data_IF_572282269363
#
_entry.id   IF_572282269363
#
_cell.length_a   1.000
_cell.length_b   1.000
_cell.length_c   1.000
_cell.angle_alpha   90.00
_cell.angle_beta   90.00
_cell.angle_gamma   90.00
#
_symmetry.space_group_name_H-M   'P 1'
#
loop_
_entity.id
_entity.type
_entity.pdbx_description
1 polymer ?
#
# COMPACT_ATOMS: atom_id res chain seq x y z
N UNK A 1 8.85 -33.24 -15.51
CA UNK A 1 9.67 -32.39 -14.86
C UNK A 1 10.50 -31.71 -15.09
N UNK A 2 11.67 -31.99 -15.34
CA UNK A 2 12.72 -31.74 -15.71
C UNK A 2 12.45 -30.44 -17.04
N UNK A 3 12.08 -30.80 -18.14
CA UNK A 3 11.59 -29.76 -19.13
C UNK A 3 10.39 -28.72 -19.13
N UNK A 4 9.81 -29.05 -18.05
CA UNK A 4 8.70 -28.10 -17.32
C UNK A 4 9.55 -26.63 -16.46
N UNK A 5 10.41 -27.22 -15.54
CA UNK A 5 11.28 -26.56 -15.09
C UNK A 5 11.83 -25.12 -15.49
N UNK A 6 12.68 -26.66 -17.03
CA UNK A 6 13.10 -25.41 -17.81
C UNK A 6 12.54 -24.10 -18.28
N UNK A 7 11.24 -24.60 -19.05
CA UNK A 7 10.61 -23.72 -20.05
C UNK A 7 10.00 -22.59 -18.95
N UNK A 8 9.71 -22.89 -17.54
CA UNK A 8 9.32 -22.10 -16.56
C UNK A 8 10.74 -21.15 -16.31
N UNK A 9 11.51 -21.22 -16.26
CA UNK A 9 12.79 -20.56 -15.88
C UNK A 9 12.84 -19.43 -17.07
N UNK A 10 13.27 -20.53 -18.32
CA UNK A 10 13.44 -19.41 -19.50
C UNK A 10 11.95 -18.23 -19.94
N UNK A 11 11.05 -18.35 -19.53
CA UNK A 11 9.36 -17.85 -19.57
C UNK A 11 8.82 -17.11 -18.82
N UNK A 12 9.12 -17.51 -17.42
CA UNK A 12 9.03 -16.93 -16.34
C UNK A 12 7.56 -17.50 -16.08
N UNK A 13 6.84 -18.70 -17.30
CA UNK A 13 5.59 -18.67 -16.72
C UNK A 13 5.36 -20.01 -16.09
N UNK A 14 4.76 -20.09 -14.92
CA UNK A 14 4.71 -21.44 -14.06
C UNK A 14 3.05 -22.12 -14.03
N UNK A 15 2.64 -21.55 -14.83
CA UNK A 15 1.39 -22.04 -15.25
C UNK A 15 0.14 -21.17 -15.80
N UNK A 16 -0.69 -21.75 -16.35
CA UNK A 16 -2.04 -20.81 -17.05
C UNK A 16 -2.89 -19.73 -15.89
N UNK A 17 -2.68 -18.54 -16.19
CA UNK A 17 -3.35 -17.59 -15.60
C UNK A 17 -4.70 -17.64 -14.55
N UNK A 18 -5.03 -17.74 -13.58
CA UNK A 18 -6.24 -17.51 -13.16
C UNK A 18 -7.13 -16.47 -14.25
N UNK A 19 -6.98 -15.49 -14.68
CA UNK A 19 -6.84 -14.75 -15.31
C UNK A 19 -7.74 -15.17 -17.07
N UNK A 20 -6.99 -16.33 -17.10
CA UNK A 20 -7.54 -17.09 -18.47
C UNK A 20 -9.19 -17.77 -18.24
N UNK A 21 -9.51 -17.88 -17.25
CA UNK A 21 -10.78 -18.40 -16.48
C UNK A 21 -11.60 -17.86 -17.39
N UNK A 22 -11.49 -15.95 -17.04
CA UNK A 22 -12.76 -14.78 -16.95
C UNK A 22 -13.33 -15.11 -18.11
N UNK A 23 -14.74 -15.05 -18.48
CA UNK A 23 -15.40 -15.32 -19.37
C UNK A 23 -15.11 -13.12 -20.02
N UNK A 24 -14.83 -13.46 -21.63
CA UNK A 24 -14.57 -12.20 -21.68
C UNK A 24 -15.80 -10.66 -21.78
N UNK A 25 -16.60 -11.41 -21.99
CA UNK A 25 -18.60 -10.14 -22.20
C UNK A 25 -18.77 -10.14 -20.80
N UNK A 26 -17.74 -10.99 -19.63
CA UNK A 26 -18.52 -10.50 -18.23
C UNK A 26 -17.49 -9.65 -17.29
N UNK A 27 -15.93 -9.53 -18.46
CA UNK A 27 -15.47 -8.47 -17.86
C UNK A 27 -14.81 -7.14 -18.95
N UNK A 28 -14.70 -6.69 -17.68
CA UNK A 28 -14.15 -5.17 -18.39
C UNK A 28 -12.42 -5.01 -18.96
N UNK A 29 -12.74 -4.79 -20.58
CA UNK A 29 -10.93 -5.29 -21.04
C UNK A 29 -9.88 -5.48 -20.37
N UNK A 30 -9.09 -5.89 -20.54
CA UNK A 30 -7.50 -5.27 -20.44
C UNK A 30 -6.99 -4.29 -20.90
N UNK A 31 -6.55 -2.93 -20.20
CA UNK A 31 -6.15 -2.66 -19.02
C UNK A 31 -7.69 -2.15 -17.68
N UNK A 32 -8.61 -2.02 -18.04
CA UNK A 32 -10.18 -1.65 -17.45
C UNK A 32 -10.47 -2.36 -16.38
N UNK A 33 -10.29 -3.92 -16.48
CA UNK A 33 -10.39 -4.46 -15.13
C UNK A 33 -8.98 -4.75 -14.40
N UNK A 34 -8.22 -3.85 -14.49
CA UNK A 34 -7.25 -3.62 -13.40
C UNK A 34 -6.60 -2.43 -13.06
N UNK A 35 -7.35 -1.88 -12.20
CA UNK A 35 -7.47 -0.43 -11.31
C UNK A 35 -6.05 -0.11 -10.40
N UNK A 36 -5.43 0.79 -10.08
CA UNK A 36 -4.34 1.25 -9.37
C UNK A 36 -4.93 0.78 -7.94
N UNK A 37 -3.93 -0.38 -7.67
CA UNK A 37 -3.95 -0.46 -5.69
C UNK A 37 -3.70 0.43 -4.66
N UNK A 38 -4.57 1.17 -4.29
CA UNK A 38 -3.98 2.49 -3.24
C UNK A 38 -3.68 1.44 -1.74
N UNK A 39 -4.47 0.55 -1.29
CA UNK A 39 -3.86 0.08 0.03
C UNK A 39 -2.25 -0.45 -0.09
N UNK A 40 -1.93 -1.15 -1.09
CA UNK A 40 -0.67 -1.68 -1.52
C UNK A 40 0.17 -0.85 -1.76
N UNK A 41 0.15 0.05 -2.90
CA UNK A 41 0.66 1.04 -3.56
C UNK A 41 1.72 1.91 -2.46
N UNK A 42 0.64 2.41 -1.38
CA UNK A 42 0.38 4.18 -0.62
C UNK A 42 0.92 2.72 0.68
N UNK A 43 0.61 1.88 1.34
CA UNK A 43 1.10 1.00 2.83
C UNK A 43 2.03 0.60 2.96
N UNK A 44 2.13 0.07 1.64
CA UNK A 44 3.11 -1.41 1.93
C UNK A 44 4.32 -0.88 0.64
N UNK A 45 4.00 -0.77 -0.51
CA UNK A 45 4.85 -0.58 -1.40
C UNK A 45 5.52 0.10 -1.45
N UNK A 46 5.04 1.66 -1.61
CA UNK A 46 5.94 2.91 -0.98
C UNK A 46 6.39 3.24 0.32
N UNK A 47 5.80 2.86 0.89
CA UNK A 47 5.59 2.75 2.42
C UNK A 47 7.22 2.55 2.89
N UNK A 48 7.58 0.92 2.39
CA UNK A 48 8.75 0.13 2.18
C UNK A 48 10.41 1.10 1.93
N UNK A 49 10.22 1.64 0.18
CA UNK A 49 10.93 1.70 -0.37
C UNK A 49 11.38 3.56 0.47
N UNK A 50 10.52 4.38 0.90
CA UNK A 50 10.83 5.47 2.23
C UNK A 50 11.64 5.11 3.16
N UNK A 51 11.01 4.37 4.08
CA UNK A 51 11.73 3.79 4.99
C UNK A 51 13.21 3.00 4.81
N UNK A 52 13.15 2.39 3.54
CA UNK A 52 14.93 1.88 2.94
C UNK A 52 15.46 3.15 2.69
N UNK A 53 15.21 4.13 2.07
CA UNK A 53 15.99 5.07 1.75
C UNK A 53 16.23 5.54 3.26
N UNK A 54 15.84 6.20 3.90
CA UNK A 54 16.05 6.84 5.18
C UNK A 54 16.85 6.00 6.14
N UNK A 55 16.63 4.31 6.16
CA UNK A 55 17.48 3.89 7.06
C UNK A 55 18.77 3.38 5.73
N UNK A 56 18.46 3.39 4.85
CA UNK A 56 20.08 3.44 3.88
C UNK A 56 19.87 1.69 3.85
N UNK A 57 18.36 0.86 3.97
CA UNK A 57 18.52 -0.84 3.82
C UNK A 57 18.69 -1.46 2.28
N UNK A 58 18.26 -0.65 1.65
CA UNK A 58 18.60 -1.01 0.25
C UNK A 58 19.89 -1.63 -0.32
N UNK A 59 19.84 -2.10 -1.13
CA UNK A 59 20.61 -3.06 -1.75
C UNK A 59 21.79 -1.69 -2.78
N UNK A 60 23.08 -1.92 -2.91
CA UNK A 60 23.43 -1.11 -3.73
C UNK A 60 24.40 -1.54 -4.47
N UNK A 61 25.15 -1.29 -5.96
CA UNK A 61 25.68 -1.83 -6.66
C UNK A 61 27.33 -1.79 -5.91
N UNK A 62 28.64 -2.72 -6.49
CA UNK A 62 29.85 -2.26 -6.16
C UNK A 62 30.40 -0.68 -6.44
N UNK A 63 29.83 0.16 -7.52
CA UNK A 63 30.41 1.85 -7.82
C UNK A 63 29.16 2.30 -6.99
N UNK A 64 28.55 2.23 -5.78
CA UNK A 64 27.91 3.12 -5.11
C UNK A 64 28.45 2.78 -3.62
N UNK A 65 27.97 3.93 -2.91
CA UNK A 65 28.46 3.98 -1.85
C UNK A 65 27.41 4.74 -0.54
N UNK A 66 26.66 3.93 0.42
CA UNK A 66 26.09 4.42 1.56
C UNK A 66 26.45 5.33 2.30
N UNK A 67 27.94 6.05 2.38
CA UNK A 67 28.43 7.19 2.57
C UNK A 67 27.76 8.36 1.87
N UNK A 68 27.22 7.84 0.62
CA UNK A 68 27.09 9.24 0.09
C UNK A 68 25.38 9.94 0.01
N UNK A 69 24.84 8.80 0.60
CA UNK A 69 23.62 8.90 1.01
C UNK A 69 23.56 10.04 2.01
N UNK A 70 23.06 11.25 1.38
CA UNK A 70 22.60 12.42 2.26
C UNK A 70 21.18 12.28 2.88
N UNK A 71 20.23 11.68 1.95
CA UNK A 71 18.72 11.22 2.21
C UNK A 71 18.96 9.87 3.41
N UNK A 72 19.94 9.19 3.92
CA UNK A 72 19.82 8.24 4.70
C UNK A 72 20.12 8.88 6.28
N UNK A 73 19.29 9.57 6.49
CA UNK A 73 19.45 10.74 7.84
C UNK A 73 19.38 9.27 8.86
N UNK A 74 18.15 8.32 9.09
CA UNK A 74 17.88 7.41 9.94
C UNK A 74 19.19 6.55 9.92
N UNK A 75 19.89 5.97 9.00
CA UNK A 75 21.07 4.90 9.23
C UNK A 75 21.64 4.83 10.42
N UNK A 76 22.22 5.82 11.32
CA UNK A 76 23.00 5.86 12.55
C UNK A 76 21.99 5.00 13.27
N UNK A 77 22.38 3.73 14.13
CA UNK A 77 21.24 3.01 15.05
C UNK A 77 20.52 3.88 15.82
N UNK A 78 21.62 5.16 16.82
CA UNK A 78 20.55 5.68 17.57
C UNK A 78 19.68 6.19 17.49
N UNK A 79 19.60 7.06 15.81
CA UNK A 79 18.54 7.81 15.06
C UNK A 79 17.68 7.21 15.08
N UNK A 80 17.71 5.79 14.01
CA UNK A 80 16.56 5.24 13.91
C UNK A 80 15.74 4.59 15.31
N UNK A 81 16.64 4.15 16.38
CA UNK A 81 15.75 3.92 17.29
C UNK A 81 15.06 5.22 18.26
N UNK A 82 15.72 6.06 18.33
CA UNK A 82 14.94 8.05 18.73
C UNK A 82 14.12 7.85 17.73
N UNK A 83 14.19 7.56 16.23
CA UNK A 83 13.09 8.28 15.34
C UNK A 83 11.71 6.95 15.79
N UNK A 84 12.06 5.36 15.91
CA UNK A 84 10.67 4.60 16.17
C UNK A 84 10.33 5.17 17.45
N UNK A 85 10.68 5.42 18.64
CA UNK A 85 10.41 5.79 19.81
C UNK A 85 9.49 7.63 19.48
N UNK A 86 9.77 8.37 19.09
CA UNK A 86 9.18 9.28 18.54
C UNK A 86 7.74 8.59 17.85
N UNK A 87 7.95 7.92 16.65
CA UNK A 87 6.66 7.75 16.37
C UNK A 87 5.71 6.72 17.49
N UNK A 88 5.98 6.10 18.12
CA UNK A 88 5.36 5.01 19.68
C UNK A 88 4.82 6.57 20.39
N UNK A 89 5.47 7.05 20.84
CA UNK A 89 5.02 8.01 21.63
C UNK A 89 3.91 9.23 20.97
N UNK A 90 4.07 9.41 19.63
CA UNK A 90 3.12 9.84 19.02
C UNK A 90 1.18 9.05 19.35
N UNK A 91 1.64 8.06 19.72
CA UNK A 91 0.09 7.41 20.02
C UNK A 91 -1.40 7.71 20.37
N UNK A 92 -0.82 8.24 21.96
CA UNK A 92 -2.06 9.13 22.73
C UNK A 92 -2.53 10.27 21.65
N UNK A 93 -1.79 10.95 20.57
CA UNK A 93 -2.07 11.94 20.30
C UNK A 93 -3.31 11.40 18.71
N UNK A 94 -3.10 10.28 18.47
CA UNK A 94 -4.08 9.57 16.93
C UNK A 94 -5.24 9.97 17.41
N UNK A 95 -6.54 10.45 16.36
CA UNK A 95 -7.64 10.19 16.63
C UNK A 95 -8.14 8.37 16.95
N UNK A 96 -9.26 8.16 17.50
CA UNK A 96 -9.29 6.75 17.92
C UNK A 96 -10.03 6.03 16.50
N UNK A 97 -10.18 6.89 15.69
CA UNK A 97 -10.93 7.19 14.07
C UNK A 97 -9.54 6.28 12.50
N UNK A 98 -8.19 6.04 13.39
CA UNK A 98 -7.32 5.43 13.05
C UNK A 98 -6.78 4.31 13.03
N UNK A 99 -8.11 3.46 13.74
CA UNK A 99 -7.81 1.90 14.37
C UNK A 99 -6.62 2.07 15.27
N UNK A 100 -5.61 1.75 14.35
CA UNK A 100 -4.63 1.31 14.93
C UNK A 100 -2.98 1.68 14.36
N UNK A 101 -2.50 2.36 15.49
CA UNK A 101 -1.31 3.36 15.92
C UNK A 101 0.09 2.61 15.32
N UNK A 102 0.44 3.38 14.23
CA UNK A 102 1.56 2.83 14.39
C UNK A 102 2.63 2.51 15.40
N UNK A 103 3.24 1.04 15.12
CA UNK A 103 4.31 0.94 16.50
C UNK A 103 5.38 1.48 15.79
N UNK A 104 6.71 1.39 16.57
CA UNK A 104 8.34 1.31 16.64
C UNK A 104 8.68 0.66 15.77
N UNK A 105 8.81 1.37 14.48
CA UNK A 105 9.30 1.01 13.35
C UNK A 105 11.04 0.09 13.74
N UNK A 106 11.78 0.08 14.51
CA UNK A 106 13.13 -0.23 14.86
C UNK A 106 13.24 -1.57 16.08
N UNK A 107 11.92 -2.02 16.51
CA UNK A 107 11.64 -3.07 17.17
C UNK A 107 10.94 -4.37 16.20
N UNK A 108 11.11 -4.10 14.78
CA UNK A 108 10.58 -5.61 14.35
C UNK A 108 9.24 -5.86 14.65
N UNK A 109 8.39 -5.05 14.44
CA UNK A 109 7.06 -5.56 15.09
C UNK A 109 6.00 -6.00 14.10
N UNK A 110 5.61 -7.36 14.03
CA UNK A 110 5.22 -7.97 13.12
C UNK A 110 3.77 -7.77 13.79
N UNK A 111 3.26 -7.04 12.24
CA UNK A 111 1.24 -6.39 13.12
C UNK A 111 0.48 -7.04 11.32
N UNK A 112 -0.72 -7.93 11.95
CA UNK A 112 -1.47 -7.87 11.02
C UNK A 112 -2.33 -6.71 10.19
N UNK A 113 -1.84 -5.57 10.85
CA UNK A 113 -2.35 -4.21 10.11
C UNK A 113 -1.49 -3.29 9.72
N UNK A 114 -0.20 -3.91 8.92
CA UNK A 114 0.88 -2.96 8.09
C UNK A 114 0.45 -2.00 7.20
N UNK A 115 -0.23 -2.21 6.84
CA UNK A 115 -0.27 -1.26 5.81
C UNK A 115 -1.50 0.29 5.89
N UNK A 116 -2.04 -0.52 6.53
CA UNK A 116 -2.85 0.84 8.01
C UNK A 116 -1.51 1.73 9.00
N UNK A 117 -0.88 1.25 9.17
CA UNK A 117 -0.02 1.59 10.14
C UNK A 117 1.00 1.89 9.68
N UNK A 118 1.46 1.55 8.43
CA UNK A 118 2.51 2.58 7.43
C UNK A 118 2.16 3.69 6.93
N UNK A 119 0.73 3.82 6.37
CA UNK A 119 -0.02 5.03 5.74
C UNK A 119 -0.01 5.99 7.03
N UNK A 120 -0.09 5.68 8.48
CA UNK A 120 -0.68 6.51 9.48
C UNK A 120 1.38 7.03 9.63
N UNK A 121 1.92 6.46 9.66
CA UNK A 121 3.60 6.63 9.82
C UNK A 121 3.78 7.72 8.90
N UNK A 122 3.86 7.12 7.05
CA UNK A 122 4.38 7.50 6.73
C UNK A 122 3.69 8.95 5.91
N UNK A 123 1.93 9.12 6.03
CA UNK A 123 1.20 10.19 5.65
C UNK A 123 1.34 11.24 6.78
N UNK A 124 1.48 10.26 7.90
CA UNK A 124 0.89 12.03 8.95
C UNK A 124 1.84 12.01 9.66
N UNK A 125 3.07 11.06 10.13
CA UNK A 125 3.27 11.45 11.26
C UNK A 125 4.87 12.27 10.63
N UNK A 126 5.74 11.49 9.42
CA UNK A 126 6.88 11.53 8.84
C UNK A 126 6.90 12.75 8.35
N UNK A 127 5.98 13.14 7.80
CA UNK A 127 6.54 14.86 7.43
C UNK A 127 6.45 15.88 8.56
N UNK A 128 5.86 15.68 9.52
CA UNK A 128 6.71 16.45 10.80
C UNK A 128 7.52 15.94 11.49
N UNK A 129 8.02 14.73 11.85
CA UNK A 129 8.90 13.56 11.91
C UNK A 129 10.20 13.90 11.15
N UNK A 130 10.59 14.32 10.26
CA UNK A 130 11.35 14.03 9.62
C UNK A 130 11.58 15.75 9.17
N UNK A 131 10.96 16.90 9.43
CA UNK A 131 11.37 18.30 9.13
C UNK A 131 12.28 18.62 10.05
N UNK A 132 13.52 19.63 9.57
CA UNK A 132 14.71 19.21 9.78
C UNK A 132 15.22 18.34 10.16
N UNK A 133 15.09 17.05 10.15
CA UNK A 133 16.08 16.34 10.04
C UNK A 133 16.43 15.59 9.13
N UNK A 134 15.67 15.71 8.03
CA UNK A 134 16.18 15.51 6.39
C UNK A 134 16.55 16.59 5.83
N UNK A 135 17.69 16.63 4.56
CA UNK A 135 17.58 17.92 3.98
C UNK A 135 16.92 18.31 3.37
N UNK A 136 16.32 19.68 3.09
CA UNK A 136 15.63 20.71 2.84
C UNK A 136 14.70 19.76 1.48
N UNK A 137 15.71 20.33 0.62
CA UNK A 137 15.37 19.66 -0.84
C UNK A 137 14.49 17.81 -0.78
N UNK A 138 15.10 17.24 -0.15
CA UNK A 138 14.63 15.47 0.20
C UNK A 138 13.17 15.61 0.72
N UNK A 139 13.52 16.61 2.12
CA UNK A 139 11.87 16.84 2.46
C UNK A 139 10.85 17.60 1.31
N UNK A 140 10.89 18.30 1.12
CA UNK A 140 10.09 18.86 0.03
C UNK A 140 9.67 18.17 -1.19
N UNK A 141 10.72 17.25 -1.82
CA UNK A 141 10.01 16.44 -2.53
C UNK A 141 9.12 15.17 -1.84
N UNK A 142 9.71 14.71 -0.47
CA UNK A 142 8.60 13.83 0.09
C UNK A 142 7.02 14.57 -0.03
N UNK A 143 7.22 15.46 0.82
CA UNK A 143 5.88 16.52 1.33
C UNK A 143 5.16 16.42 -0.38
N UNK A 144 5.69 16.80 -1.40
CA UNK A 144 5.37 16.73 -2.68
C UNK A 144 4.36 15.14 -2.69
N UNK A 145 5.44 13.93 -2.99
CA UNK A 145 4.38 12.94 -2.66
C UNK A 145 3.41 12.72 -1.71
N UNK A 146 3.67 13.19 -0.77
CA UNK A 146 2.28 12.89 0.60
C UNK A 146 1.21 13.63 0.15
N UNK A 147 1.05 14.92 -0.32
CA UNK A 147 0.19 15.53 -0.68
C UNK A 147 -0.90 15.74 -1.85
N UNK A 148 0.19 14.24 -2.81
CA UNK A 148 -0.07 13.85 -4.03
C UNK A 148 -1.29 12.86 -3.19
N UNK A 149 -0.25 11.86 -2.72
CA UNK A 149 -1.56 10.85 -2.24
C UNK A 149 -2.67 10.91 -1.25
N UNK A 150 -2.18 11.93 -0.61
CA UNK A 150 -3.59 12.18 0.34
C UNK A 150 -4.24 13.08 0.17
N UNK A 151 -4.65 13.29 -1.84
CA UNK A 151 -5.43 14.22 -2.20
C UNK A 151 -6.12 12.62 -3.25
N UNK A 152 -5.08 11.77 -3.69
CA UNK A 152 -5.53 10.41 -4.22
C UNK A 152 -6.22 9.24 -3.16
N UNK A 153 -6.37 9.77 -2.07
CA UNK A 153 -6.92 8.69 -0.69
C UNK A 153 -8.13 9.54 -0.35
N UNK A 154 -8.76 10.17 -1.24
CA UNK A 154 -10.05 10.98 -0.93
C UNK A 154 -10.70 9.95 -1.76
N UNK A 155 -12.32 9.84 -0.73
CA UNK A 155 -13.50 9.51 -1.70
C UNK A 155 -13.83 10.10 -2.55
N UNK A 156 -14.19 11.43 -2.65
CA UNK A 156 -14.30 12.37 -4.03
C UNK A 156 -13.08 13.20 -4.13
N UNK A 157 -12.67 13.15 -5.01
CA UNK A 157 -11.79 13.66 -5.65
C UNK A 157 -11.96 14.74 -7.21
N UNK A 158 -12.28 16.26 -6.86
CA UNK A 158 -12.54 17.40 -7.73
C UNK A 158 -11.87 17.07 -9.23
N UNK A 159 -11.65 17.13 -10.34
CA UNK A 159 -11.11 17.70 -11.59
C UNK A 159 -9.89 18.26 -11.06
N UNK A 160 -10.40 19.98 -10.41
CA UNK A 160 -9.10 20.32 -10.12
C UNK A 160 -7.77 19.56 -9.55
N UNK A 161 -8.52 19.07 -8.37
CA UNK A 161 -7.67 18.12 -7.34
C UNK A 161 -6.48 17.07 -8.02
N UNK A 162 -6.85 15.98 -8.91
CA UNK A 162 -6.84 15.24 -10.25
C UNK A 162 -6.10 16.11 -10.64
N UNK A 163 -6.28 17.16 -11.31
CA UNK A 163 -4.71 18.01 -12.40
C UNK A 163 -3.86 18.57 -11.76
N UNK A 164 -4.01 19.06 -10.16
CA UNK A 164 -2.81 19.52 -8.97
C UNK A 164 -2.41 18.24 -8.56
N UNK A 165 -3.02 17.32 -8.36
CA UNK A 165 -1.73 16.14 -7.99
C UNK A 165 -1.24 15.46 -9.17
N UNK A 166 -1.32 15.68 -10.39
CA UNK A 166 -0.78 14.78 -11.70
C UNK A 166 0.04 15.81 -11.64
N UNK A 167 0.52 16.96 -11.73
CA UNK A 167 1.34 18.01 -11.58
C UNK A 167 2.39 17.72 -10.45
N UNK A 168 1.67 17.51 -9.33
CA UNK A 168 2.57 17.17 -8.17
C UNK A 168 3.43 15.76 -8.42
N UNK A 169 2.97 14.99 -8.88
CA UNK A 169 3.43 13.65 -8.81
C UNK A 169 4.67 13.59 -10.32
N UNK A 170 4.64 14.42 -11.43
CA UNK A 170 5.44 14.07 -12.40
C UNK A 170 6.58 14.96 -11.62
N UNK A 171 6.12 16.21 -11.34
CA UNK A 171 7.34 17.14 -10.54
C UNK A 171 8.35 16.21 -9.56
N UNK A 172 7.57 15.77 -8.90
CA UNK A 172 8.24 14.57 -7.84
C UNK A 172 8.87 13.56 -8.42
N UNK A 173 7.96 12.51 -9.15
CA UNK A 173 8.73 11.99 -10.20
C UNK A 173 10.34 12.50 -10.41
N UNK A 174 10.04 13.34 -11.30
CA UNK A 174 11.24 13.68 -11.66
C UNK A 174 12.30 14.49 -10.74
N UNK A 175 11.97 15.19 -9.77
CA UNK A 175 12.73 15.24 -8.67
C UNK A 175 13.30 13.82 -7.98
N UNK A 176 12.33 12.92 -7.74
CA UNK A 176 13.17 12.17 -7.08
C UNK A 176 14.07 10.83 -7.63
N UNK A 177 14.02 11.23 -9.09
CA UNK A 177 15.24 10.36 -10.02
C UNK A 177 16.62 11.07 -9.74
N UNK A 178 16.34 12.62 -10.18
CA UNK A 178 17.35 13.68 -9.79
C UNK A 178 18.10 13.79 -8.20
N UNK A 179 17.75 13.34 -7.36
CA UNK A 179 17.66 13.74 -5.93
C UNK A 179 18.14 12.22 -5.25
N UNK A 180 17.56 11.25 -5.49
CA UNK A 180 18.19 10.21 -4.96
C UNK A 180 18.65 8.85 -6.18
N UNK A 181 18.27 9.03 -7.42
CA UNK A 181 18.85 8.08 -8.49
C UNK A 181 20.36 8.91 -8.99
N UNK A 182 20.52 10.02 -9.10
CA UNK A 182 21.20 10.94 -9.53
C UNK A 182 21.51 10.17 -10.79
N UNK A 183 20.70 10.01 -11.67
CA UNK A 183 20.78 9.64 -13.42
C UNK A 183 22.05 8.21 -13.41
N UNK A 184 22.23 7.69 -12.01
CA UNK A 184 23.31 6.85 -12.41
C UNK A 184 22.46 5.52 -12.07
N UNK A 185 23.06 4.42 -13.87
CA UNK A 185 22.85 3.27 -13.65
C UNK A 185 22.42 2.03 -12.83
N UNK A 186 23.77 2.51 -11.94
CA UNK A 186 23.96 1.74 -10.63
C UNK A 186 22.76 2.02 -9.51
N UNK A 187 21.82 2.91 -9.89
CA UNK A 187 20.96 3.10 -8.90
C UNK A 187 19.70 3.07 -9.68
N UNK A 188 19.58 2.43 -10.71
CA UNK A 188 17.91 2.34 -11.33
C UNK A 188 16.95 1.43 -10.50
N UNK A 189 17.37 0.31 -9.29
CA UNK A 189 17.11 0.15 -8.74
C UNK A 189 15.74 0.59 -7.26
N UNK A 190 16.47 1.88 -7.47
CA UNK A 190 15.84 2.78 -6.81
C UNK A 190 14.01 3.14 -7.21
N UNK A 191 14.24 3.18 -8.20
CA UNK A 191 13.10 3.06 -8.90
C UNK A 191 12.07 1.58 -9.33
N UNK A 192 11.90 1.58 -8.17
CA UNK A 192 10.97 0.43 -7.92
C UNK A 192 9.76 0.40 -8.89
N UNK A 193 8.65 -0.63 -9.10
CA UNK A 193 7.77 -0.61 -10.11
C UNK A 193 6.36 0.47 -9.22
N UNK A 194 6.78 0.75 -8.06
CA UNK A 194 5.97 1.38 -7.38
C UNK A 194 5.78 2.85 -7.05
N UNK A 195 7.38 3.56 -8.27
CA UNK A 195 7.60 4.72 -7.75
C UNK A 195 7.02 4.72 -9.57
N UNK A 196 6.99 4.23 -10.36
CA UNK A 196 6.27 4.71 -11.69
C UNK A 196 4.55 4.35 -11.61
N UNK A 197 4.45 3.88 -10.77
CA UNK A 197 2.71 3.80 -10.35
C UNK A 197 2.33 4.73 -10.08
N UNK A 198 3.09 5.53 -9.28
CA UNK A 198 2.22 6.83 -8.99
C UNK A 198 1.78 7.61 -10.14
N UNK A 199 2.56 7.78 -11.28
CA UNK A 199 2.22 8.54 -11.93
C UNK A 199 1.11 8.77 -12.75
N UNK A 200 0.47 7.23 -13.17
CA UNK A 200 -0.90 6.64 -13.58
C UNK A 200 -1.70 6.69 -12.97
N UNK A 201 -1.63 6.98 -11.33
CA UNK A 201 -2.84 6.77 -10.62
C UNK A 201 -3.87 8.08 -10.72
N UNK A 202 -3.43 9.45 -10.91
CA UNK A 202 -4.24 10.13 -11.78
C UNK A 202 -5.12 9.97 -12.97
N UNK A 203 -4.35 9.25 -13.90
CA UNK A 203 -5.10 9.18 -15.47
C UNK A 203 -5.80 8.14 -15.63
N UNK A 204 -5.36 7.00 -14.11
CA UNK A 204 -6.50 5.97 -14.28
C UNK A 204 -7.74 6.18 -13.26
N UNK A 205 -7.73 7.04 -12.19
CA UNK A 205 -8.66 7.81 -11.41
C UNK A 205 -10.04 8.35 -12.09
N UNK A 206 -9.51 9.25 -13.74
CA UNK A 206 -10.08 9.56 -14.16
C UNK A 206 -11.56 9.09 -14.98
N UNK A 207 -10.66 7.50 -15.03
CA UNK A 207 -11.11 6.25 -16.08
C UNK A 207 -12.48 5.44 -14.99
N UNK A 208 -11.70 5.04 -14.16
CA UNK A 208 -12.37 4.15 -12.77
C UNK A 208 -13.00 4.72 -11.59
N UNK A 209 -12.60 6.50 -10.77
CA UNK A 209 -12.95 6.85 -10.39
C UNK A 209 -11.80 6.85 -9.07
N UNK A 210 -12.00 7.23 -7.80
CA UNK A 210 -11.43 7.30 -6.71
C UNK A 210 -10.76 5.86 -6.88
N UNK A 211 -9.24 5.95 -6.19
CA UNK A 211 -8.85 4.95 -6.21
C UNK A 211 -9.15 4.10 -4.55
N UNK A 212 -9.38 5.03 -3.74
CA UNK A 212 -9.99 4.41 -2.49
C UNK A 212 -10.47 3.75 -2.40
N UNK A 213 -11.52 3.63 -3.37
CA UNK A 213 -13.32 3.01 -3.69
C UNK A 213 -12.90 1.96 -4.56
N UNK A 214 -11.57 1.64 -5.28
CA UNK A 214 -11.43 0.63 -5.52
C UNK A 214 -9.49 -0.62 -5.20
N UNK A 215 -9.93 0.21 -4.17
CA UNK A 215 -8.67 -0.63 -3.47
C UNK A 215 -9.26 -1.96 -2.46
N UNK A 216 -7.61 -2.38 -2.17
CA UNK A 216 -8.51 -3.85 -1.30
C UNK A 216 -8.69 -4.03 0.39
N UNK A 217 -9.13 -3.01 0.91
CA UNK A 217 -9.30 -3.00 2.12
C UNK A 217 -10.67 -4.24 2.45
N UNK A 218 -11.64 -4.11 1.64
CA UNK A 218 -13.08 -4.95 1.90
C UNK A 218 -12.69 -6.42 1.83
N UNK A 219 -11.69 -6.27 0.43
CA UNK A 219 -11.38 -7.55 0.04
C UNK A 219 -10.44 -8.79 1.41
N UNK A 220 -9.10 -7.61 1.62
CA UNK A 220 -8.29 -8.03 2.85
C UNK A 220 -9.12 -8.13 4.10
N UNK A 221 -9.62 -7.96 4.13
CA UNK A 221 -10.85 -7.74 5.50
C UNK A 221 -11.47 -8.79 5.69
N UNK A 222 -12.04 -9.12 4.58
CA UNK A 222 -13.13 -10.62 4.40
C UNK A 222 -12.31 -11.30 4.51
N UNK A 223 -11.31 -11.56 3.60
CA UNK A 223 -10.22 -12.65 3.89
C UNK A 223 -9.69 -13.28 5.22
N UNK A 224 -9.67 -11.96 5.72
CA UNK A 224 -9.64 -12.15 7.28
C UNK A 224 -10.09 -12.96 7.96
N UNK A 225 -11.64 -12.43 8.19
CA UNK A 225 -12.54 -12.92 8.59
C UNK A 225 -12.88 -13.92 8.06
N UNK A 226 -13.10 -14.27 7.14
CA UNK A 226 -12.99 -15.83 6.46
C UNK A 226 -11.65 -16.64 7.25
N UNK A 227 -10.67 -16.30 7.09
CA UNK A 227 -9.44 -17.35 7.46
C UNK A 227 -9.52 -17.47 9.06
N UNK A 228 -10.18 -16.72 10.04
CA UNK A 228 -11.07 -16.66 11.06
C UNK A 228 -11.99 -17.90 11.24
N UNK A 229 -12.96 -18.10 10.18
CA UNK A 229 -13.76 -18.74 10.12
C UNK A 229 -13.65 -20.77 10.17
N UNK A 230 -12.20 -20.52 9.66
CA UNK A 230 -12.05 -21.84 9.18
C UNK A 230 -11.50 -23.20 10.42
N UNK A 231 -12.53 -23.53 10.43
CA UNK A 231 -12.63 -24.94 11.76
C UNK A 231 -12.02 -25.94 11.56
N UNK A 232 -11.60 -26.15 10.30
CA UNK A 232 -11.10 -27.85 9.78
C UNK A 232 -9.65 -27.83 9.21
N UNK A 233 -8.44 -28.08 10.18
CA UNK A 233 -7.08 -27.84 9.47
C UNK A 233 -6.61 -28.71 8.32
N UNK A 234 -7.41 -30.01 8.38
CA UNK A 234 -7.26 -30.97 7.39
C UNK A 234 -8.05 -30.55 6.06
N UNK A 235 -8.92 -29.65 6.11
CA UNK A 235 -9.40 -29.36 4.48
C UNK A 235 -9.85 -28.19 4.49
N UNK A 236 -8.98 -27.32 4.40
CA UNK A 236 -9.23 -26.33 5.00
C UNK A 236 -10.02 -25.23 3.86
N UNK A 237 -9.75 -25.28 2.01
CA UNK A 237 -10.81 -24.97 1.34
C UNK A 237 -11.69 -25.60 1.11
N UNK A 238 -12.33 -27.05 1.37
CA UNK A 238 -14.07 -27.12 1.47
C UNK A 238 -14.51 -26.42 2.59
N UNK A 239 -13.66 -26.53 3.86
CA UNK A 239 -14.67 -25.92 4.81
C UNK A 239 -14.77 -24.27 4.48
N UNK A 240 -13.65 -23.28 3.99
CA UNK A 240 -14.23 -21.63 3.47
C UNK A 240 -15.20 -21.89 2.47
N UNK A 241 -15.50 -22.54 1.43
CA UNK A 241 -16.19 -23.48 0.80
C UNK A 241 -17.85 -23.16 1.43
N UNK A 242 -18.03 -24.17 2.37
CA UNK A 242 -18.93 -24.11 2.95
C UNK A 242 -19.16 -22.58 3.81
N UNK A 243 -18.69 -22.37 5.02
CA UNK A 243 -18.33 -21.05 5.54
C UNK A 243 -19.10 -19.66 4.71
N UNK A 244 -18.65 -19.56 3.27
CA UNK A 244 -18.77 -18.85 2.45
C UNK A 244 -19.97 -19.03 1.86
N UNK A 245 -20.51 -20.04 1.30
CA UNK A 245 -21.94 -20.46 1.39
C UNK A 245 -23.28 -20.22 2.59
N UNK A 246 -22.57 -20.31 3.92
CA UNK A 246 -23.33 -20.34 4.69
C UNK A 246 -24.16 -18.80 5.18
N UNK A 247 -22.16 -18.29 4.79
CA UNK A 247 -22.24 -16.35 4.84
C UNK A 247 -23.66 -15.57 3.90
N UNK A 248 -23.10 -16.45 2.69
CA UNK A 248 -24.38 -16.27 1.55
C UNK A 248 -25.93 -16.30 1.96
N UNK A 249 -25.94 -17.14 2.54
CA UNK A 249 -27.15 -17.91 3.07
C UNK A 249 -27.87 -17.00 3.70
N UNK A 250 -27.13 -16.35 5.30
CA UNK A 250 -27.90 -16.02 6.41
C UNK A 250 -28.09 -14.49 5.65
N UNK A 251 -26.89 -13.94 4.93
CA UNK A 251 -26.75 -12.67 4.37
C UNK A 251 -28.29 -12.11 3.31
N UNK A 252 -28.35 -13.23 2.56
CA UNK A 252 -29.83 -13.55 1.72
C UNK A 252 -31.51 -13.59 2.66
N UNK A 253 -31.10 -14.19 3.69
CA UNK A 253 -31.76 -14.15 4.29
C UNK A 253 -32.47 -12.92 5.74
N UNK A 254 -31.47 -12.23 6.07
CA UNK A 254 -31.62 -10.78 6.36
C UNK A 254 -32.09 -9.97 5.30
N UNK A 255 -31.11 -9.72 3.97
CA UNK A 255 -31.89 -8.97 2.80
C UNK A 255 -33.62 -9.14 2.64
N UNK A 256 -34.07 -10.55 2.76
CA UNK A 256 -34.93 -10.92 2.41
C UNK A 256 -36.13 -10.55 3.31
N UNK A 257 -35.37 -10.47 4.44
CA UNK A 257 -36.59 -10.83 6.63
C UNK A 257 -35.50 -9.79 6.97
N UNK A 258 -36.01 -8.31 6.36
CA UNK A 258 -35.04 -7.57 7.68
C UNK A 258 -35.13 -7.61 8.99
N UNK A 259 -36.49 -7.92 9.61
CA UNK A 259 -36.81 -7.96 11.00
C UNK A 259 -36.22 -9.34 11.58
N UNK A 260 -35.43 -9.89 11.11
CA UNK A 260 -34.65 -10.84 12.15
C UNK A 260 -32.68 -10.87 11.89
N UNK A 261 -33.27 -9.29 11.31
CA UNK A 261 -31.27 -8.68 11.60
C UNK A 261 -31.33 -7.79 13.09
N UNK A 262 -30.98 -8.64 14.29
CA UNK A 262 -30.86 -8.16 15.22
C UNK A 262 -30.13 -7.65 15.76
N UNK A 263 -28.95 -7.29 14.69
CA UNK A 263 -28.12 -6.17 14.76
C UNK A 263 -27.91 -4.45 14.67
N UNK A 264 -28.99 -4.57 13.85
CA UNK A 264 -30.02 -3.03 13.64
C UNK A 264 -30.81 -2.41 14.66
N UNK A 265 -30.95 -3.21 15.68
CA UNK A 265 -31.47 -2.49 17.21
C UNK A 265 -30.92 -2.05 17.83
N UNK A 266 -29.76 -1.79 17.97
CA UNK A 266 -28.79 -1.01 18.57
C UNK A 266 -28.33 0.11 18.21
N UNK A 267 -28.83 0.42 16.55
CA UNK A 267 -28.49 1.52 15.99
C UNK A 267 -29.77 2.57 15.98
N UNK A 268 -30.64 3.35 17.28
CA UNK A 268 -31.28 4.21 17.19
C UNK A 268 -31.20 5.31 18.28
N UNK A 269 -30.95 6.38 18.31
CA UNK A 269 -29.92 7.49 18.31
C UNK A 269 -28.90 7.17 19.73
#
# INVERSE_FOLDING_TARGET
QREYKTRCLATGIVGPSILLGLQPHLILGIPECFSSEMMYLSGVNMAALWLDLWWASIEYASTDNKSDWVWAVLKPQERWEAHGHAVAACKPYLPGSFNVAPHDPSLHANSWHKATEYITLIYCLCPMLLHGTLPHVYWQNFCKFVTGFLIMGQYSITPAGLEHTRNLLAEWEYEYKTLFCQWRIDRIHFVRPCVHLCNHLTAEAMGVGSPICSSQWTMEWTIGNLGQEIRQPSDPFSNLVQQGIQCCQVNTLKALVPTLDLTNEDSNP
#
